data_IF_566704123712
#
_entry.id   IF_566704123712
#
_cell.length_a   1.000
_cell.length_b   1.000
_cell.length_c   1.000
_cell.angle_alpha   90.00
_cell.angle_beta   90.00
_cell.angle_gamma   90.00
#
_symmetry.space_group_name_H-M   'P 1'
#
loop_
_entity.id
_entity.type
_entity.pdbx_description
1 polymer ?
#
# COMPACT_ATOMS: atom_id res chain seq x y z
N UNK A 1 6.33 16.79 26.12
CA UNK A 1 7.34 16.42 24.66
C UNK A 1 7.30 15.22 24.87
N UNK A 2 6.22 14.60 23.97
CA UNK A 2 6.92 13.11 23.46
C UNK A 2 8.28 13.25 23.11
N UNK A 3 9.52 12.31 23.60
CA UNK A 3 10.63 11.99 22.75
C UNK A 3 10.53 11.42 21.53
N UNK A 4 10.73 11.51 20.34
CA UNK A 4 10.79 10.68 19.32
C UNK A 4 11.93 9.56 19.17
N UNK A 5 11.69 8.72 18.98
CA UNK A 5 12.88 7.87 19.24
C UNK A 5 12.79 7.30 17.78
N UNK A 6 13.95 6.78 17.18
CA UNK A 6 13.97 5.68 15.96
C UNK A 6 14.60 5.00 15.86
N UNK A 7 13.66 3.41 15.81
CA UNK A 7 14.05 2.33 15.71
C UNK A 7 15.06 1.45 14.85
N UNK A 8 15.71 0.70 14.69
CA UNK A 8 16.30 -0.42 13.29
C UNK A 8 15.81 -0.73 12.75
N UNK A 9 14.37 -1.21 13.28
CA UNK A 9 12.84 -1.34 12.21
C UNK A 9 12.61 -0.73 11.71
N UNK A 10 12.55 0.42 12.24
CA UNK A 10 12.03 1.79 10.96
C UNK A 10 12.93 2.19 9.99
N UNK A 11 14.04 1.95 9.98
CA UNK A 11 14.93 2.02 8.86
C UNK A 11 14.67 0.59 7.90
N UNK A 12 14.81 -0.14 8.79
CA UNK A 12 15.05 -1.80 7.71
C UNK A 12 13.86 -2.22 7.79
N UNK A 13 12.85 -2.32 6.59
CA UNK A 13 11.39 -2.85 6.51
C UNK A 13 11.59 -3.96 5.60
N UNK A 14 11.21 -5.17 5.66
CA UNK A 14 10.77 -6.18 4.62
C UNK A 14 9.20 -5.46 3.66
N UNK A 15 9.51 -5.73 2.28
CA UNK A 15 8.54 -5.25 1.84
C UNK A 15 8.90 -5.49 0.08
N UNK A 16 8.19 -5.49 -0.68
CA UNK A 16 7.93 -5.12 -2.40
C UNK A 16 8.77 -3.80 -2.78
N UNK A 17 9.62 -4.09 -3.94
CA UNK A 17 9.90 -2.96 -4.19
C UNK A 17 9.20 -2.97 -5.47
N UNK A 18 9.63 -1.56 -6.57
CA UNK A 18 10.99 -1.23 -6.48
C UNK A 18 11.29 0.59 -5.58
N UNK A 19 10.26 0.73 -5.20
CA UNK A 19 10.12 2.11 -4.55
C UNK A 19 9.10 1.72 -3.10
N UNK A 20 10.08 2.27 -1.98
CA UNK A 20 9.26 2.38 -0.72
C UNK A 20 8.12 3.34 -0.69
N UNK A 21 8.36 4.58 -1.59
CA UNK A 21 7.52 5.37 -1.55
C UNK A 21 6.04 5.23 -2.25
N UNK A 22 6.79 5.03 -3.58
CA UNK A 22 5.37 5.02 -4.70
C UNK A 22 5.01 3.44 -4.64
N UNK A 23 5.41 1.70 -4.27
CA UNK A 23 5.02 0.86 -4.05
C UNK A 23 4.69 0.31 -2.77
N UNK A 24 5.58 0.61 -1.48
CA UNK A 24 4.98 0.06 -0.52
C UNK A 24 4.57 0.73 0.85
N UNK A 25 4.63 2.31 0.54
CA UNK A 25 3.91 3.43 0.72
C UNK A 25 1.96 2.81 0.26
N UNK A 26 2.20 3.23 -0.68
CA UNK A 26 0.34 2.98 -1.64
C UNK A 26 -0.49 1.62 -1.08
N UNK A 27 0.37 0.23 -1.05
CA UNK A 27 0.47 -0.77 -0.64
C UNK A 27 -0.21 -0.98 0.60
N UNK A 28 0.74 -0.45 1.93
CA UNK A 28 0.34 -0.29 2.99
C UNK A 28 -1.06 1.16 3.33
N UNK A 29 -1.07 1.68 2.48
CA UNK A 29 -2.21 2.88 2.58
C UNK A 29 -3.83 1.83 2.18
N UNK A 30 -3.48 1.21 1.05
CA UNK A 30 -4.68 0.40 1.12
C UNK A 30 -4.94 -0.93 1.84
N UNK A 31 -4.28 -1.13 2.76
CA UNK A 31 -4.55 -2.11 3.80
C UNK A 31 -5.11 -1.16 4.81
N UNK A 32 -4.56 -0.50 5.02
CA UNK A 32 -5.17 0.45 6.79
C UNK A 32 -6.21 1.06 6.28
N UNK A 33 -6.94 1.22 4.93
CA UNK A 33 -8.24 1.99 4.70
C UNK A 33 -9.13 0.51 4.85
N UNK A 34 -8.77 -0.78 4.49
CA UNK A 34 -9.46 -1.79 4.52
C UNK A 34 -9.54 -2.11 6.20
N UNK A 35 -8.36 -2.19 6.68
CA UNK A 35 -8.85 -2.11 8.14
C UNK A 35 -9.49 -1.29 9.28
N UNK A 36 -9.38 0.01 9.26
CA UNK A 36 -10.57 1.20 8.82
C UNK A 36 -12.09 0.58 8.29
N UNK A 37 -12.18 -0.13 7.25
CA UNK A 37 -13.54 -0.15 7.30
C UNK A 37 -14.50 -1.28 7.60
N UNK A 38 -13.21 -2.58 8.06
CA UNK A 38 -13.39 -3.69 8.64
C UNK A 38 -13.95 -3.23 10.64
N UNK A 39 -13.22 -2.31 10.86
CA UNK A 39 -12.98 -1.82 12.28
C UNK A 39 -14.42 -1.04 12.39
N UNK A 40 -14.96 -0.16 11.59
CA UNK A 40 -15.82 0.35 11.19
C UNK A 40 -17.47 -0.52 11.05
N UNK A 41 -17.34 -1.29 10.66
CA UNK A 41 -18.25 -2.23 10.14
C UNK A 41 -18.47 -2.42 8.98
N UNK A 42 -18.12 -1.41 8.13
CA UNK A 42 -18.46 -0.99 6.54
C UNK A 42 -17.97 -1.52 5.62
N UNK A 43 -17.45 -2.41 5.66
CA UNK A 43 -16.58 -2.91 4.49
C UNK A 43 -17.55 -3.71 3.63
N UNK A 44 -18.25 -4.62 3.93
CA UNK A 44 -19.59 -5.22 3.24
C UNK A 44 -20.42 -4.51 2.51
N UNK A 45 -20.23 -3.06 3.03
CA UNK A 45 -21.22 -1.81 2.46
C UNK A 45 -20.92 -1.17 0.94
N UNK A 46 -19.33 -1.70 1.31
CA UNK A 46 -18.76 -0.68 0.15
C UNK A 46 -18.89 -1.26 -1.37
N UNK A 47 -19.60 -1.09 -2.79
CA UNK A 47 -19.89 -1.14 -3.50
C UNK A 47 -18.63 -0.74 -4.64
N UNK A 48 -18.49 0.56 -4.38
CA UNK A 48 -17.27 0.91 -5.64
C UNK A 48 -16.26 1.81 -4.64
N UNK A 49 -14.68 1.81 -5.31
CA UNK A 49 -13.52 1.94 -4.05
C UNK A 49 -13.15 2.78 -5.93
N UNK A 50 -13.06 4.30 -5.49
CA UNK A 50 -11.79 5.06 -6.63
C UNK A 50 -10.75 5.19 -6.33
N UNK A 51 -9.65 5.48 -6.54
CA UNK A 51 -8.13 5.75 -6.17
C UNK A 51 -7.83 6.65 -6.62
N UNK A 52 -7.64 8.05 -6.36
CA UNK A 52 -7.39 9.02 -6.95
C UNK A 52 -5.43 9.48 -6.76
N UNK A 53 -4.58 9.09 -8.17
CA UNK A 53 -3.10 9.74 -7.04
C UNK A 53 -2.94 11.43 -7.61
N UNK A 54 -1.96 11.69 -6.90
CA UNK A 54 -1.81 12.92 -6.80
C UNK A 54 -0.43 13.42 -7.14
N UNK A 55 -0.07 14.42 -7.79
CA UNK A 55 1.84 14.67 -7.90
C UNK A 55 2.33 14.12 -8.10
N UNK A 56 3.74 14.19 -7.33
CA UNK A 56 4.62 12.83 -7.85
C UNK A 56 4.15 11.35 -8.00
N UNK A 57 3.35 11.09 -6.54
CA UNK A 57 2.87 9.67 -7.39
C UNK A 57 1.98 9.32 -8.26
N UNK A 58 1.25 10.20 -8.94
CA UNK A 58 0.55 10.13 -10.06
C UNK A 58 1.39 10.34 -11.20
N UNK A 59 3.04 11.25 -11.54
CA UNK A 59 3.70 11.43 -12.25
C UNK A 59 4.39 9.78 -12.70
N UNK A 60 4.90 9.38 -11.56
CA UNK A 60 5.88 8.04 -11.77
C UNK A 60 4.96 7.12 -11.25
N UNK A 61 3.91 6.84 -11.20
CA UNK A 61 3.73 6.05 -10.34
C UNK A 61 3.35 4.51 -11.13
N UNK A 62 3.21 4.54 -12.71
CA UNK A 62 3.33 3.24 -13.58
C UNK A 62 5.02 2.57 -13.59
N UNK A 63 5.78 3.47 -13.42
CA UNK A 63 7.13 2.91 -13.34
C UNK A 63 7.14 2.62 -12.30
N UNK A 64 6.98 2.91 -11.08
CA UNK A 64 6.89 2.15 -9.75
C UNK A 64 5.84 1.12 -9.17
N UNK A 65 4.86 0.84 -9.92
CA UNK A 65 4.02 -0.17 -10.02
C UNK A 65 2.58 0.23 -8.71
N UNK A 66 2.47 1.94 -8.77
CA UNK A 66 1.89 2.34 -7.44
C UNK A 66 0.05 1.36 -7.55
N UNK A 67 -0.02 1.49 -9.10
CA UNK A 67 -1.27 1.51 -9.58
C UNK A 67 -1.26 -0.47 -9.24
N UNK A 68 -0.38 -1.37 -9.75
CA UNK A 68 -0.99 -2.61 -9.25
C UNK A 68 -0.48 -2.76 -7.23
N UNK A 69 0.69 -1.84 -6.44
CA UNK A 69 0.62 -2.00 -5.47
C UNK A 69 -0.66 -1.92 -4.71
N UNK A 70 -1.67 -0.61 -5.35
CA UNK A 70 -2.94 -0.21 -4.42
C UNK A 70 -3.79 -1.59 -5.18
N UNK A 71 -3.83 -2.32 -6.04
CA UNK A 71 -4.79 -3.10 -6.37
C UNK A 71 -4.38 -4.47 -5.19
N UNK A 72 -3.40 -4.54 -5.38
CA UNK A 72 -2.93 -5.82 -4.31
C UNK A 72 -3.46 -5.61 -3.34
N UNK A 73 -3.41 -4.26 -2.66
CA UNK A 73 -3.66 -3.76 -1.20
C UNK A 73 -4.73 -3.77 -0.98
N UNK A 74 -5.43 -3.53 -2.16
CA UNK A 74 -7.37 -3.15 -1.86
C UNK A 74 -7.98 -4.89 -2.03
N UNK A 75 -7.00 -5.81 -2.55
CA UNK A 75 -7.45 -7.06 -2.72
C UNK A 75 -6.67 -7.41 -1.43
N UNK A 76 -6.45 -6.61 -0.17
CA UNK A 76 -6.23 -7.79 0.93
C UNK A 76 -4.82 -8.20 1.70
N UNK A 77 -3.76 -8.18 0.58
CA UNK A 77 -2.78 -8.64 0.16
C UNK A 77 -1.50 -8.03 1.05
N UNK A 78 -0.49 -8.79 1.84
CA UNK A 78 0.28 -8.22 2.51
C UNK A 78 1.71 -8.41 1.87
N UNK A 79 2.10 -6.87 1.32
CA UNK A 79 3.47 -6.27 0.90
C UNK A 79 4.55 -7.46 1.59
N UNK A 80 4.60 -7.89 2.95
CA UNK A 80 5.84 -8.59 3.31
C UNK A 80 5.78 -10.00 2.68
N UNK A 81 4.59 -10.15 2.44
CA UNK A 81 4.20 -12.32 2.54
C UNK A 81 3.87 -12.39 1.09
N UNK A 82 3.43 -11.65 0.33
CA UNK A 82 3.20 -11.99 -0.98
C UNK A 82 4.06 -12.27 -1.84
N UNK A 83 4.04 -13.27 -2.57
CA UNK A 83 5.12 -14.02 -3.55
C UNK A 83 5.06 -13.01 -4.86
N UNK A 84 6.32 -12.49 -4.85
CA UNK A 84 6.37 -11.30 -5.74
C UNK A 84 6.58 -11.97 -7.29
N UNK A 85 6.55 -13.35 -7.04
CA UNK A 85 6.40 -13.75 -8.96
C UNK A 85 5.45 -13.88 -9.09
N UNK A 86 4.04 -14.16 -8.52
CA UNK A 86 2.56 -13.67 -9.19
C UNK A 86 2.25 -12.05 -9.08
N UNK A 87 3.17 -10.71 -9.09
CA UNK A 87 3.16 -9.79 -9.24
C UNK A 87 3.21 -9.76 -10.85
N UNK A 88 1.78 -9.68 -11.65
CA UNK A 88 1.80 -9.78 -13.18
C UNK A 88 2.02 -8.48 -13.71
N UNK A 89 3.12 -7.97 -14.30
CA UNK A 89 2.57 -6.49 -15.05
C UNK A 89 1.87 -6.90 -16.44
N UNK A 90 1.32 -5.85 -16.67
CA UNK A 90 0.22 -5.59 -17.74
C UNK A 90 1.08 -5.95 -19.05
#
# INVERSE_FOLDING_TARGET
MNQESISVFDMFKVGVGPSSSHTLGPWRAALSLLELLEKSGKLEKVKHVQVLLYGSLAKTGIGHGTDIAMQLGLSGDDPVTFDVDKIVDK
#
